data_IF_933605591942
#
_entry.id   IF_933605591942
#
_cell.length_a   1.000
_cell.length_b   1.000
_cell.length_c   1.000
_cell.angle_alpha   90.00
_cell.angle_beta   90.00
_cell.angle_gamma   90.00
#
_symmetry.space_group_name_H-M   'P 1'
#
loop_
_entity.id
_entity.type
_entity.pdbx_description
1 polymer ?
#
# COMPACT_ATOMS: atom_id res chain seq x y z
N UNK A 1 -1.59 -3.28 23.62
CA UNK A 1 -0.95 -2.43 24.34
C UNK A 1 -0.63 -1.28 23.35
N UNK A 2 -1.21 -0.50 23.89
CA UNK A 2 -1.01 0.77 22.41
C UNK A 2 0.81 1.07 22.03
N UNK A 3 1.42 0.68 21.27
CA UNK A 3 2.49 1.80 20.34
C UNK A 3 2.18 3.06 20.52
N UNK A 4 3.24 3.59 20.80
CA UNK A 4 3.74 4.61 21.74
C UNK A 4 3.59 5.31 19.72
N UNK A 5 2.42 6.18 19.98
CA UNK A 5 2.36 6.94 18.41
C UNK A 5 3.29 7.93 18.39
N UNK A 6 5.02 7.14 17.00
CA UNK A 6 5.47 7.76 16.65
C UNK A 6 4.68 8.77 15.83
N UNK A 7 5.18 10.03 16.43
CA UNK A 7 4.31 11.64 15.69
C UNK A 7 4.78 11.23 14.00
N UNK A 8 3.11 10.98 13.24
CA UNK A 8 3.51 11.06 12.60
C UNK A 8 3.39 12.69 11.77
N UNK A 9 4.65 12.90 11.21
CA UNK A 9 4.85 14.20 10.73
C UNK A 9 4.21 14.65 9.68
N UNK A 10 3.53 14.32 8.62
CA UNK A 10 2.88 14.21 7.84
C UNK A 10 1.50 13.57 8.05
N UNK A 11 0.76 14.93 7.66
CA UNK A 11 -0.65 14.42 7.61
C UNK A 11 -1.67 13.89 6.88
N UNK A 12 -2.29 12.94 6.77
CA UNK A 12 -2.59 12.01 5.64
C UNK A 12 -4.22 12.01 5.97
N UNK A 13 -4.69 13.03 6.55
CA UNK A 13 -6.53 12.67 6.96
C UNK A 13 -7.40 12.91 6.21
N UNK A 14 -7.00 13.91 5.12
CA UNK A 14 -7.79 14.53 4.56
C UNK A 14 -7.48 13.48 3.00
N UNK A 15 -6.62 12.33 3.03
CA UNK A 15 -6.55 11.31 1.64
C UNK A 15 -7.59 10.62 1.75
N UNK A 16 -8.33 9.94 0.90
CA UNK A 16 -8.40 8.97 0.51
C UNK A 16 -7.99 7.44 1.38
N UNK A 17 -8.24 6.74 2.62
CA UNK A 17 -8.51 5.49 3.13
C UNK A 17 -7.80 4.80 1.31
N UNK A 18 -6.52 4.25 1.58
CA UNK A 18 -5.83 3.07 0.63
C UNK A 18 -5.53 3.88 -0.63
N UNK A 19 -5.52 5.11 -0.56
CA UNK A 19 -4.60 5.98 -1.67
C UNK A 19 -3.03 6.49 -1.55
N UNK A 20 -2.56 5.91 0.43
CA UNK A 20 -1.53 6.21 0.45
C UNK A 20 -0.59 4.79 1.09
N UNK A 21 0.14 4.77 0.68
CA UNK A 21 1.28 3.51 1.27
C UNK A 21 2.03 3.97 1.68
N UNK A 22 2.69 3.50 2.95
CA UNK A 22 3.91 4.15 3.88
C UNK A 22 4.92 3.10 4.06
N UNK A 23 5.96 2.97 3.66
CA UNK A 23 7.32 1.94 3.48
C UNK A 23 8.18 2.53 4.60
N UNK A 24 8.67 1.89 5.43
CA UNK A 24 10.04 2.14 6.24
C UNK A 24 10.81 1.72 5.78
N UNK A 25 12.29 1.80 5.80
CA UNK A 25 13.58 1.27 5.34
C UNK A 25 14.77 2.24 5.97
N UNK A 26 15.88 0.82 6.39
CA UNK A 26 16.93 1.39 7.04
C UNK A 26 17.76 1.22 6.12
N UNK A 27 18.77 2.33 6.11
CA UNK A 27 19.92 2.17 5.59
C UNK A 27 21.34 2.30 6.55
N UNK A 28 22.26 1.43 6.33
CA UNK A 28 23.61 1.49 7.31
C UNK A 28 24.66 2.68 6.61
N UNK A 29 24.62 3.35 7.16
CA UNK A 29 25.91 4.19 6.87
C UNK A 29 27.19 3.98 7.11
N UNK A 30 27.33 2.79 8.23
CA UNK A 30 28.73 2.06 8.56
C UNK A 30 29.14 1.09 7.13
N UNK A 31 28.00 0.53 6.44
CA UNK A 31 28.28 0.02 5.32
C UNK A 31 28.56 0.99 4.51
N UNK A 32 27.93 1.92 4.08
CA UNK A 32 28.04 3.10 3.22
C UNK A 32 29.36 3.65 3.11
N UNK A 33 29.69 3.84 4.32
CA UNK A 33 31.39 4.85 4.56
C UNK A 33 32.62 3.88 4.60
N UNK A 34 32.61 2.66 4.61
CA UNK A 34 33.21 1.76 4.16
C UNK A 34 33.19 1.66 2.83
N UNK A 35 32.28 1.49 1.90
CA UNK A 35 32.47 1.37 0.91
C UNK A 35 33.14 2.48 0.22
N UNK A 36 32.94 3.83 0.73
CA UNK A 36 33.50 5.10 -0.24
C UNK A 36 34.74 5.09 0.21
N UNK A 37 35.22 5.24 1.43
CA UNK A 37 36.03 5.59 1.93
C UNK A 37 37.68 4.18 2.00
N UNK A 38 37.06 2.80 2.30
CA UNK A 38 37.62 1.62 1.87
C UNK A 38 37.85 0.96 0.87
N UNK A 39 37.25 1.00 0.02
CA UNK A 39 36.94 0.55 -1.19
C UNK A 39 37.22 1.14 -2.32
N UNK A 40 36.73 2.56 -2.35
CA UNK A 40 37.03 3.08 -3.47
C UNK A 40 37.73 4.71 -3.20
N UNK A 41 38.72 4.85 -2.52
CA UNK A 41 39.62 5.17 -1.74
C UNK A 41 39.36 6.89 -1.51
N UNK A 42 37.88 6.85 -1.12
CA UNK A 42 37.84 8.42 -1.06
C UNK A 42 38.12 9.19 0.02
N UNK A 43 38.60 10.55 0.35
CA UNK A 43 38.95 10.89 1.46
C UNK A 43 37.42 10.73 2.60
N UNK A 44 37.17 11.32 3.84
CA UNK A 44 35.74 11.28 4.63
C UNK A 44 35.52 12.24 4.16
N UNK A 45 35.53 13.76 4.02
CA UNK A 45 34.80 14.47 3.65
C UNK A 45 34.14 14.67 2.31
N UNK A 46 34.67 13.99 1.34
CA UNK A 46 34.55 13.19 -0.57
C UNK A 46 33.28 12.73 -0.56
N UNK A 47 33.19 11.84 0.85
CA UNK A 47 32.53 10.50 0.71
C UNK A 47 31.14 10.85 1.45
N UNK A 48 31.83 12.06 2.27
CA UNK A 48 30.14 12.56 2.98
C UNK A 48 29.49 13.57 2.08
N UNK A 49 29.94 13.95 1.07
CA UNK A 49 29.54 14.69 0.27
C UNK A 49 28.54 14.03 -0.73
N UNK A 50 29.00 12.72 -1.31
CA UNK A 50 28.47 11.87 -2.34
C UNK A 50 27.63 11.12 -1.41
N UNK A 51 27.47 10.94 -0.09
CA UNK A 51 26.75 9.82 0.56
C UNK A 51 25.36 11.04 1.05
N UNK A 52 25.47 12.23 1.05
CA UNK A 52 24.55 13.37 1.31
C UNK A 52 23.95 13.29 0.11
N UNK A 53 24.26 13.88 -0.99
CA UNK A 53 23.63 13.72 -2.34
C UNK A 53 23.05 12.38 -2.57
N UNK A 54 23.12 11.38 -2.06
CA UNK A 54 22.71 10.11 -2.40
C UNK A 54 21.24 10.18 -2.41
N UNK A 55 20.55 9.51 -3.52
CA UNK A 55 19.34 9.84 -3.98
C UNK A 55 18.86 8.17 -4.09
N UNK A 56 18.00 7.31 -3.02
CA UNK A 56 17.58 5.79 -3.31
C UNK A 56 16.88 6.02 -4.50
N UNK A 57 16.41 4.94 -5.44
CA UNK A 57 15.79 4.39 -5.91
C UNK A 57 14.89 4.17 -5.68
N UNK A 58 13.59 4.66 -6.37
CA UNK A 58 12.25 3.47 -5.59
C UNK A 58 12.04 1.95 -5.73
N UNK A 59 12.45 1.22 -6.52
CA UNK A 59 12.82 -0.02 -5.91
C UNK A 59 13.81 -0.49 -4.42
N UNK A 60 14.77 0.30 -4.35
CA UNK A 60 15.09 -0.29 -3.15
C UNK A 60 14.65 0.33 -1.97
N UNK A 61 13.60 1.29 -1.81
CA UNK A 61 12.97 1.51 -0.59
C UNK A 61 12.15 0.91 -0.69
N UNK A 62 10.84 0.07 -1.73
CA UNK A 62 9.65 -0.37 -1.50
C UNK A 62 9.80 -1.77 -2.11
N UNK A 63 10.46 -2.73 -2.43
CA UNK A 63 11.16 -3.80 -2.92
C UNK A 63 10.92 -4.66 -1.71
N UNK A 64 10.23 -6.14 -1.80
CA UNK A 64 9.62 -6.75 -1.14
C UNK A 64 10.78 -7.37 -0.41
N UNK A 65 12.21 -7.42 -0.61
CA UNK A 65 13.25 -7.96 -0.19
C UNK A 65 14.71 -6.31 0.00
N UNK A 66 14.98 -6.49 0.85
CA UNK A 66 15.23 -5.18 1.31
C UNK A 66 17.07 -5.38 0.39
N UNK A 67 17.69 -4.61 -0.12
CA UNK A 67 18.75 -5.15 -1.09
C UNK A 67 20.13 -4.35 -0.40
N UNK A 68 21.27 -4.81 0.04
CA UNK A 68 22.23 -4.40 0.57
C UNK A 68 22.69 -2.53 -0.13
N UNK A 69 22.89 -1.55 0.79
CA UNK A 69 23.32 -1.46 2.15
C UNK A 69 21.73 -1.42 3.35
N UNK A 70 21.08 -1.24 2.37
CA UNK A 70 19.22 -1.48 3.06
C UNK A 70 19.17 -2.79 3.62
N UNK A 71 18.30 -2.22 4.60
CA UNK A 71 17.48 -3.52 5.72
C UNK A 71 16.16 -3.36 6.19
N UNK A 72 15.49 -4.04 6.73
CA UNK A 72 14.18 -4.25 7.01
C UNK A 72 14.75 -4.00 8.83
N UNK A 73 14.02 -2.79 9.30
CA UNK A 73 14.13 -3.06 11.30
C UNK A 73 12.94 -3.94 11.35
N UNK A 74 13.66 -5.26 11.44
CA UNK A 74 13.13 -5.62 12.84
C UNK A 74 13.75 -5.72 14.12
N UNK A 75 13.08 -4.98 15.15
CA UNK A 75 13.01 -4.80 16.31
C UNK A 75 14.04 -5.67 16.95
N UNK A 76 13.81 -6.87 16.68
CA UNK A 76 14.68 -8.37 17.39
C UNK A 76 16.07 -8.15 16.92
N UNK A 77 16.89 -7.21 15.90
CA UNK A 77 18.25 -7.12 15.48
C UNK A 77 18.43 -5.85 15.67
N UNK A 78 19.15 -5.34 16.75
CA UNK A 78 19.59 -4.42 16.95
C UNK A 78 20.84 -3.40 16.01
N UNK A 79 21.25 -4.83 15.62
CA UNK A 79 22.63 -4.24 14.03
C UNK A 79 22.15 -5.15 13.04
N UNK A 80 23.07 -4.07 12.15
CA UNK A 80 23.04 -4.26 10.70
C UNK A 80 23.45 -5.50 10.20
N UNK A 81 22.85 -6.30 9.37
CA UNK A 81 23.04 -7.52 9.19
C UNK A 81 23.68 -7.58 8.03
N UNK A 82 24.90 -6.98 7.71
CA UNK A 82 26.04 -6.80 6.74
C UNK A 82 26.81 -6.64 7.77
N UNK A 83 27.55 -5.53 8.33
CA UNK A 83 28.46 -5.26 9.30
C UNK A 83 28.83 -5.44 10.27
N UNK A 84 27.22 -5.70 11.03
CA UNK A 84 27.05 -5.50 12.68
C UNK A 84 27.21 -4.36 13.37
N UNK A 85 26.88 -2.94 12.55
CA UNK A 85 26.70 -1.75 13.32
C UNK A 85 25.65 -1.69 13.68
N UNK A 86 26.30 -1.24 15.18
CA UNK A 86 24.79 -0.47 16.07
C UNK A 86 23.82 0.00 15.50
N UNK A 87 22.73 0.51 16.23
CA UNK A 87 21.34 1.33 15.81
C UNK A 87 21.82 2.31 15.49
N UNK A 88 23.06 3.50 16.14
CA UNK A 88 23.60 4.77 15.99
C UNK A 88 23.81 4.74 14.28
N UNK A 89 24.23 3.83 13.85
CA UNK A 89 24.76 4.19 12.23
C UNK A 89 23.70 3.76 11.58
N UNK A 90 22.75 3.57 11.90
CA UNK A 90 21.09 3.28 10.71
C UNK A 90 20.52 4.68 10.37
N UNK A 91 20.43 4.98 9.18
CA UNK A 91 19.31 6.17 8.97
C UNK A 91 18.28 5.12 8.35
N UNK A 92 16.62 5.91 9.18
CA UNK A 92 15.65 5.40 8.65
C UNK A 92 14.90 6.27 7.38
N UNK A 93 14.85 5.88 6.36
CA UNK A 93 13.95 6.28 5.27
C UNK A 93 12.39 5.83 5.01
N UNK A 94 11.65 6.77 5.58
CA UNK A 94 10.13 6.54 5.54
C UNK A 94 9.29 7.30 4.28
N UNK A 95 9.09 6.34 3.36
CA UNK A 95 8.52 6.14 1.96
C UNK A 95 6.98 6.32 2.10
N UNK A 96 6.75 7.39 1.32
CA UNK A 96 5.11 7.56 1.12
C UNK A 96 4.89 7.94 -0.03
N UNK A 97 4.09 6.62 -0.66
CA UNK A 97 3.30 6.54 -2.15
C UNK A 97 2.07 6.76 -2.13
N UNK A 98 1.60 7.52 -3.03
CA UNK A 98 0.52 8.82 -3.38
C UNK A 98 -0.24 8.14 -4.32
N UNK A 99 -1.44 7.42 -4.51
CA UNK A 99 -1.86 6.65 -6.23
C UNK A 99 -2.53 8.62 -6.62
N UNK A 100 -2.25 8.48 -8.23
CA UNK A 100 -2.58 9.34 -8.53
C UNK A 100 -3.66 9.42 -9.24
N UNK A 101 -4.58 10.51 -9.16
CA UNK A 101 -6.12 10.28 -9.77
C UNK A 101 -7.01 11.68 -9.40
N UNK A 102 -7.50 11.95 -9.84
CA UNK A 102 -9.27 12.96 -9.26
C UNK A 102 -8.92 13.87 -8.01
N UNK A 103 -9.12 12.21 -7.00
CA UNK A 103 -9.10 12.51 -5.89
C UNK A 103 -8.17 12.63 -4.80
N UNK A 104 -6.98 11.96 -5.63
CA UNK A 104 -5.54 12.96 -4.67
C UNK A 104 -4.82 13.56 -4.49
N UNK A 105 -5.03 14.17 -6.20
CA UNK A 105 -3.82 15.66 -7.38
C UNK A 105 -3.98 16.86 -6.24
N UNK A 106 -5.50 17.67 -5.87
CA UNK A 106 -5.36 18.68 -4.79
C UNK A 106 -4.70 18.46 -4.19
N UNK A 107 -4.78 17.36 -2.90
CA UNK A 107 -4.40 17.07 -1.83
C UNK A 107 -2.58 17.02 -2.11
N UNK A 108 -2.52 16.20 -2.63
CA UNK A 108 -0.68 15.96 -2.77
C UNK A 108 0.09 17.53 -3.13
N UNK A 109 -1.03 18.03 -4.33
CA UNK A 109 -0.03 19.76 -4.18
C UNK A 109 -0.20 20.29 -3.50
N UNK A 110 -1.35 20.24 -2.10
CA UNK A 110 -1.33 21.13 -1.15
C UNK A 110 -0.34 20.61 -0.31
N UNK A 111 0.10 19.66 -0.21
CA UNK A 111 0.69 19.13 0.45
C UNK A 111 2.25 19.24 0.20
N UNK A 112 2.80 18.95 -1.05
CA UNK A 112 3.89 19.44 -1.64
C UNK A 112 4.38 20.68 -1.27
N UNK A 113 3.26 21.52 -1.31
CA UNK A 113 3.69 23.12 -0.69
C UNK A 113 3.56 23.11 0.43
N UNK A 114 3.33 22.42 1.45
CA UNK A 114 3.44 22.57 2.61
C UNK A 114 4.73 21.95 3.46
N UNK A 115 5.28 21.19 2.51
CA UNK A 115 6.44 20.83 2.47
C UNK A 115 7.66 21.63 2.44
N UNK A 116 8.81 21.82 3.73
CA UNK A 116 10.06 22.31 3.56
C UNK A 116 10.59 21.54 3.15
N UNK A 117 11.36 23.49 1.53
CA UNK A 117 12.11 23.30 0.42
C UNK A 117 13.78 23.13 0.77
N UNK A 118 13.89 23.41 2.70
CA UNK A 118 15.14 23.64 2.67
C UNK A 118 15.83 22.43 2.94
N UNK A 119 17.55 22.49 2.85
CA UNK A 119 18.16 21.22 3.07
C UNK A 119 17.68 19.97 2.22
N UNK A 120 16.94 19.66 1.10
CA UNK A 120 16.66 18.64 0.38
C UNK A 120 15.69 17.65 1.34
N UNK A 121 15.29 17.71 2.43
CA UNK A 121 14.75 16.77 3.31
C UNK A 121 13.40 16.08 2.84
N UNK A 122 13.09 16.42 1.66
CA UNK A 122 11.75 15.66 0.97
C UNK A 122 12.25 15.54 -0.68
N UNK A 123 12.17 13.93 -0.44
CA UNK A 123 12.76 13.55 -2.21
C UNK A 123 11.45 13.35 -3.12
N UNK A 124 10.86 14.03 -3.78
CA UNK A 124 10.09 13.71 -4.79
C UNK A 124 10.26 12.80 -6.12
N UNK A 125 9.24 11.74 -5.89
CA UNK A 125 9.55 10.87 -7.05
C UNK A 125 8.72 10.07 -7.89
N UNK A 126 8.42 10.53 -9.28
CA UNK A 126 7.26 10.16 -10.19
C UNK A 126 7.77 8.74 -11.02
N UNK A 127 6.91 8.25 -10.80
CA UNK A 127 7.10 6.38 -11.41
C UNK A 127 5.90 6.65 -12.16
N UNK A 128 5.49 6.10 -13.18
CA UNK A 128 4.61 5.55 -14.21
C UNK A 128 3.96 3.50 -13.67
N UNK A 129 2.47 3.51 -13.73
CA UNK A 129 2.33 2.31 -13.49
C UNK A 129 0.94 2.12 -13.86
N UNK A 130 0.23 1.50 -13.43
CA UNK A 130 -1.00 0.86 -14.50
C UNK A 130 -1.86 0.54 -13.05
N UNK A 131 -3.10 0.50 -13.84
CA UNK A 131 -4.35 0.53 -12.52
C UNK A 131 -4.35 -1.03 -12.14
N UNK A 132 -4.10 -1.81 -13.16
CA UNK A 132 -3.76 -3.60 -12.77
C UNK A 132 -3.16 -3.59 -11.53
N UNK A 133 -2.16 -3.25 -11.81
CA UNK A 133 -0.98 -3.47 -11.24
C UNK A 133 -1.17 -2.80 -9.81
N UNK A 134 -1.33 -1.36 -9.72
CA UNK A 134 -2.17 -0.58 -8.71
C UNK A 134 -2.93 -1.60 -8.01
N UNK A 135 -3.99 -2.40 -8.22
CA UNK A 135 -5.09 -3.16 -7.56
C UNK A 135 -4.28 -4.64 -7.01
N UNK A 136 -3.34 -5.30 -7.97
CA UNK A 136 -2.92 -6.07 -6.98
C UNK A 136 -1.80 -5.93 -5.97
N UNK A 137 -1.19 -4.87 -6.43
CA UNK A 137 -0.26 -4.46 -4.69
C UNK A 137 -1.24 -4.58 -3.60
N UNK A 138 -2.79 -3.35 -3.64
CA UNK A 138 -3.05 -3.49 -3.02
C UNK A 138 -3.88 -4.52 -2.45
N UNK A 139 -4.20 -5.22 -2.77
CA UNK A 139 -4.86 -6.75 -2.79
C UNK A 139 -3.71 -7.34 -1.75
N UNK A 140 -2.49 -7.40 -1.98
CA UNK A 140 -1.24 -7.80 -0.93
C UNK A 140 -1.39 -7.17 0.39
N UNK A 141 -1.10 -6.10 0.29
CA UNK A 141 -0.78 -4.85 1.39
C UNK A 141 -2.39 -5.42 2.00
N UNK A 142 -3.82 -5.69 1.92
CA UNK A 142 -4.74 -6.03 2.21
C UNK A 142 -4.07 -7.42 2.95
N UNK A 143 -4.39 -8.36 2.56
CA UNK A 143 -3.82 -9.68 3.03
C UNK A 143 -3.23 -9.50 3.80
N UNK A 144 -1.71 -8.92 4.26
CA UNK A 144 -1.11 -8.69 5.08
C UNK A 144 -2.08 -7.83 6.33
N UNK A 145 -2.59 -7.17 6.25
CA UNK A 145 -3.30 -6.27 6.76
C UNK A 145 -4.51 -6.80 7.49
N UNK A 146 -5.16 -8.14 7.16
CA UNK A 146 -6.19 -8.73 7.58
C UNK A 146 -5.51 -9.90 8.27
N UNK A 147 -6.31 -10.68 9.18
CA UNK A 147 -6.33 -12.08 9.89
C UNK A 147 -7.49 -12.83 9.25
N UNK A 148 -6.82 -13.13 8.48
CA UNK A 148 -7.73 -14.03 7.49
C UNK A 148 -8.40 -15.38 8.04
N UNK A 149 -8.21 -15.73 9.20
CA UNK A 149 -8.22 -16.55 10.74
C UNK A 149 -9.96 -16.34 11.35
N UNK A 150 -9.46 -14.82 11.38
CA UNK A 150 -10.69 -14.01 12.10
C UNK A 150 -11.94 -14.13 11.52
N UNK A 151 -13.29 -14.24 12.40
CA UNK A 151 -14.47 -14.29 11.76
C UNK A 151 -15.27 -13.00 10.58
N UNK A 152 -14.35 -12.06 11.27
CA UNK A 152 -14.65 -10.20 10.85
C UNK A 152 -14.27 -10.09 9.44
N UNK A 153 -12.92 -10.79 8.74
CA UNK A 153 -12.19 -10.70 7.69
C UNK A 153 -12.95 -9.97 6.73
N UNK A 154 -13.77 -10.51 6.28
CA UNK A 154 -14.48 -10.76 5.31
C UNK A 154 -15.24 -9.13 5.10
N UNK A 155 -15.85 -8.67 6.32
CA UNK A 155 -16.53 -7.36 6.56
C UNK A 155 -15.52 -6.54 6.42
N UNK A 156 -14.21 -6.28 7.14
CA UNK A 156 -13.24 -5.77 6.64
C UNK A 156 -12.90 -5.43 5.66
N UNK A 157 -12.56 -6.84 4.81
CA UNK A 157 -12.16 -6.71 3.22
C UNK A 157 -13.35 -6.12 2.13
N UNK A 158 -14.63 -6.40 2.60
CA UNK A 158 -15.76 -5.47 1.87
C UNK A 158 -15.61 -3.73 2.33
N UNK A 159 -15.47 -3.29 3.14
CA UNK A 159 -15.15 -2.23 4.10
C UNK A 159 -14.07 -1.36 3.03
N UNK A 160 -12.64 -2.25 3.07
CA UNK A 160 -11.40 -1.50 2.77
C UNK A 160 -11.67 -1.09 0.76
N UNK A 161 -12.86 -2.31 0.35
CA UNK A 161 -13.08 -2.51 -0.72
C UNK A 161 -13.95 -0.91 -1.11
N UNK A 162 -14.93 -0.91 -0.37
CA UNK A 162 -15.76 0.28 -0.69
C UNK A 162 -14.91 1.73 -0.18
N UNK A 163 -14.28 1.71 0.82
CA UNK A 163 -13.18 2.87 0.63
C UNK A 163 -12.89 3.15 -0.34
N UNK A 164 -11.89 2.37 -0.91
CA UNK A 164 -11.22 2.51 -2.04
C UNK A 164 -11.85 2.96 -3.61
N UNK A 165 -13.75 2.19 -3.67
CA UNK A 165 -13.92 2.79 -4.99
C UNK A 165 -14.97 4.12 -4.62
N UNK A 166 -15.36 4.61 -2.89
CA UNK A 166 -16.11 5.82 -2.90
C UNK A 166 -15.35 6.36 -1.47
N UNK A 167 -14.59 7.02 -1.86
CA UNK A 167 -13.24 8.01 -0.86
C UNK A 167 -13.94 8.76 -0.09
N UNK A 168 -15.41 9.14 -0.65
CA UNK A 168 -15.30 10.43 -0.15
C UNK A 168 -16.42 10.13 1.31
N UNK A 169 -16.86 8.67 1.15
CA UNK A 169 -18.18 8.23 1.87
C UNK A 169 -17.43 8.06 3.05
N UNK A 170 -17.72 8.20 4.41
CA UNK A 170 -17.59 8.27 5.69
C UNK A 170 -17.80 6.62 6.16
N UNK A 171 -17.00 5.52 5.47
CA UNK A 171 -17.51 4.04 5.68
C UNK A 171 -16.99 3.90 7.10
N UNK A 172 -16.29 4.79 8.38
CA UNK A 172 -16.06 4.30 9.61
C UNK A 172 -17.54 4.16 10.32
N UNK A 173 -18.45 5.57 10.08
CA UNK A 173 -19.60 5.75 10.45
C UNK A 173 -20.55 4.73 9.97
N UNK A 174 -20.31 4.20 8.47
CA UNK A 174 -21.33 3.48 8.03
C UNK A 174 -21.29 2.14 8.94
N UNK A 175 -20.01 1.40 9.02
CA UNK A 175 -19.72 0.15 9.34
C UNK A 175 -19.55 0.15 10.79
N UNK A 176 -19.67 1.11 11.56
CA UNK A 176 -19.70 1.03 13.36
C UNK A 176 -20.81 0.17 13.73
N UNK A 177 -20.20 -1.18 14.32
CA UNK A 177 -21.40 -2.09 14.78
C UNK A 177 -22.17 -2.84 13.56
N UNK A 178 -21.61 -2.87 12.17
CA UNK A 178 -22.03 -3.63 11.34
C UNK A 178 -21.65 -5.27 11.49
N UNK A 179 -22.33 -6.20 11.67
CA UNK A 179 -22.32 -7.41 12.02
C UNK A 179 -22.30 -8.48 10.60
N UNK A 180 -22.66 -8.09 9.76
CA UNK A 180 -23.40 -8.79 8.36
C UNK A 180 -23.40 -7.60 7.51
N UNK A 181 -22.96 -8.02 5.82
CA UNK A 181 -23.62 -7.63 4.54
C UNK A 181 -23.96 -8.77 3.77
N UNK A 182 -24.89 -7.93 3.25
CA UNK A 182 -25.79 -8.74 2.41
C UNK A 182 -26.09 -8.09 1.07
N UNK A 183 -26.78 -9.04 0.11
CA UNK A 183 -26.87 -8.22 -1.32
C UNK A 183 -28.54 -7.55 -0.89
N UNK A 184 -29.12 -6.48 -1.82
CA UNK A 184 -29.90 -6.01 -1.28
C UNK A 184 -30.60 -6.32 -2.45
N UNK A 185 -32.08 -6.31 -2.26
CA UNK A 185 -33.52 -6.77 -3.99
C UNK A 185 -33.62 -5.69 -4.04
N UNK A 186 -34.09 -4.43 -3.30
CA UNK A 186 -34.46 -3.24 -3.36
C UNK A 186 -33.47 -2.15 -4.30
N UNK A 187 -32.39 -2.16 -3.92
CA UNK A 187 -31.79 -1.00 -4.35
C UNK A 187 -30.81 -1.66 -6.09
N UNK A 188 -31.07 -0.84 -6.86
CA UNK A 188 -30.48 -0.54 -8.43
C UNK A 188 -28.61 -0.72 -8.07
N UNK A 189 -28.67 0.73 -7.42
CA UNK A 189 -27.10 1.41 -7.14
C UNK A 189 -27.05 1.56 -5.16
N UNK A 190 -25.49 1.76 -4.81
CA UNK A 190 -25.51 2.17 -3.39
C UNK A 190 -25.52 0.59 -2.54
N UNK A 191 -25.55 1.78 -1.35
CA UNK A 191 -25.95 1.02 -0.48
C UNK A 191 -27.18 1.41 0.94
N UNK A 192 -27.68 0.60 1.41
CA UNK A 192 -28.02 0.86 2.84
C UNK A 192 -27.95 0.38 3.49
N UNK A 193 -28.64 1.26 4.89
CA UNK A 193 -28.01 0.28 6.33
C UNK A 193 -28.70 0.31 7.17
N UNK A 194 -29.03 -0.90 7.47
CA UNK A 194 -30.49 -1.50 8.53
C UNK A 194 -29.83 -1.67 9.78
N UNK A 195 -30.12 -1.35 10.96
CA UNK A 195 -28.92 -1.53 11.99
C UNK A 195 -27.31 -2.35 12.21
N UNK A 196 -27.56 -3.32 12.01
CA UNK A 196 -26.61 -4.08 12.07
C UNK A 196 -25.76 -4.52 11.07
N UNK A 197 -27.07 -4.36 10.05
CA UNK A 197 -26.85 -4.82 8.02
C UNK A 197 -26.51 -3.67 7.64
N UNK A 198 -25.59 -4.12 6.61
CA UNK A 198 -25.30 -3.48 5.44
C UNK A 198 -25.61 -4.56 3.84
N UNK A 199 -26.71 -3.70 3.37
CA UNK A 199 -27.50 -4.09 2.31
C UNK A 199 -26.77 -3.41 0.42
N UNK A 200 -25.88 -3.98 0.31
CA UNK A 200 -25.15 -3.28 -1.25
C UNK A 200 -25.95 -3.61 -2.19
N UNK A 201 -26.07 -2.47 -3.36
CA UNK A 201 -27.06 -3.27 -4.45
C UNK A 201 -25.91 -4.65 -5.41
N UNK A 202 -26.38 -4.74 -6.31
CA UNK A 202 -26.15 -6.53 -6.34
C UNK A 202 -24.70 -6.32 -7.07
N UNK A 203 -24.50 -4.51 -8.01
CA UNK A 203 -23.51 -5.09 -8.76
C UNK A 203 -22.46 -4.96 -7.57
N UNK A 204 -22.29 -4.17 -6.77
CA UNK A 204 -21.24 -3.27 -5.28
C UNK A 204 -21.17 -4.92 -4.71
N UNK A 205 -22.40 -5.50 -4.29
CA UNK A 205 -22.08 -6.49 -3.63
C UNK A 205 -21.35 -8.16 -4.46
N UNK A 206 -21.60 -8.34 -5.66
CA UNK A 206 -20.70 -9.08 -6.67
C UNK A 206 -19.44 -8.66 -6.66
N UNK A 207 -18.94 -7.26 -6.67
CA UNK A 207 -17.70 -6.87 -6.70
C UNK A 207 -17.01 -6.98 -5.51
N UNK A 208 -17.40 -6.88 -4.43
CA UNK A 208 -17.25 -6.64 -3.14
C UNK A 208 -16.65 -8.80 -2.79
N UNK A 209 -17.44 -9.61 -3.51
CA UNK A 209 -17.52 -10.92 -3.55
C UNK A 209 -16.23 -11.45 -4.15
N UNK A 210 -15.94 -10.47 -5.16
CA UNK A 210 -14.55 -10.41 -6.28
C UNK A 210 -13.19 -10.18 -5.45
N UNK A 211 -13.65 -9.42 -4.60
CA UNK A 211 -11.93 -8.99 -4.31
C UNK A 211 -12.01 -10.34 -2.99
N UNK A 212 -12.93 -10.31 -1.85
CA UNK A 212 -12.92 -11.12 -0.75
C UNK A 212 -12.60 -12.44 -1.42
N UNK A 213 -12.34 -13.00 -2.58
CA UNK A 213 -12.18 -14.27 -3.41
C UNK A 213 -10.76 -14.00 -3.64
N UNK A 214 -10.11 -12.87 -4.32
CA UNK A 214 -9.09 -13.14 -4.93
C UNK A 214 -7.90 -12.51 -3.90
N UNK A 215 -8.38 -11.68 -2.36
CA UNK A 215 -7.91 -11.86 -1.34
C UNK A 215 -7.78 -13.17 -0.15
N UNK A 216 -8.22 -14.54 -0.19
CA UNK A 216 -8.15 -15.51 0.11
C UNK A 216 -7.76 -16.90 -0.50
N UNK A 217 -7.75 -16.29 -1.97
CA UNK A 217 -7.47 -17.55 -2.94
C UNK A 217 -6.27 -18.32 -2.80
N UNK A 218 -4.85 -17.40 -2.69
CA UNK A 218 -4.17 -18.17 -2.13
C UNK A 218 -3.87 -19.18 -0.48
N UNK A 219 -4.91 -18.44 0.04
CA UNK A 219 -4.54 -19.43 1.44
C UNK A 219 -5.41 -20.41 1.70
N UNK A 220 -6.54 -20.35 0.96
CA UNK A 220 -7.45 -21.42 1.19
C UNK A 220 -7.84 -22.56 0.40
N UNK A 221 -7.42 -22.70 -0.59
CA UNK A 221 -7.23 -23.52 -1.79
C UNK A 221 -8.71 -23.38 -2.72
N UNK A 222 -8.86 -22.13 -3.23
CA UNK A 222 -10.03 -21.62 -3.10
C UNK A 222 -10.37 -20.12 -2.81
N UNK A 223 -11.60 -19.86 -2.64
CA UNK A 223 -11.62 -18.09 -1.94
C UNK A 223 -12.78 -18.18 -1.22
N UNK A 224 -12.37 -17.68 -0.03
CA UNK A 224 -13.43 -17.78 1.22
C UNK A 224 -14.05 -16.39 1.04
N UNK A 225 -15.54 -15.99 0.57
CA UNK A 225 -16.37 -14.82 0.48
C UNK A 225 -17.33 -14.72 1.37
N UNK A 226 -18.67 -13.95 1.54
CA UNK A 226 -19.78 -13.25 2.13
C UNK A 226 -20.94 -15.12 1.93
N UNK A 227 -20.22 -15.68 0.62
CA UNK A 227 -21.62 -16.81 0.06
C UNK A 227 -20.77 -18.21 0.24
N UNK A 228 -19.58 -18.12 0.96
CA UNK A 228 -19.19 -19.31 1.88
C UNK A 228 -18.05 -19.46 1.03
N UNK A 229 -18.01 -20.91 0.83
CA UNK A 229 -15.88 -20.96 0.13
C UNK A 229 -16.68 -21.10 -1.03
N UNK A 230 -16.06 -20.42 -2.61
CA UNK A 230 -16.11 -21.23 -3.49
C UNK A 230 -14.90 -21.46 -4.31
N UNK A 231 -15.17 -22.42 -5.57
CA UNK A 231 -14.06 -22.44 -6.72
C UNK A 231 -13.83 -21.36 -7.42
N UNK A 232 -13.12 -20.99 -8.59
CA UNK A 232 -13.62 -20.01 -9.45
C UNK A 232 -14.69 -20.31 -10.27
N UNK A 233 -14.91 -21.94 -10.64
CA UNK A 233 -15.47 -22.01 -11.82
C UNK A 233 -17.70 -21.90 -10.89
N UNK A 234 -17.56 -21.68 -9.68
CA UNK A 234 -18.80 -21.83 -8.71
C UNK A 234 -19.08 -20.07 -8.90
N UNK A 235 -17.53 -19.39 -8.42
CA UNK A 235 -17.86 -17.77 -8.49
C UNK A 235 -18.63 -17.40 -9.91
N UNK A 236 -17.79 -17.65 -10.75
CA UNK A 236 -17.99 -17.58 -12.02
C UNK A 236 -19.93 -17.94 -12.42
N UNK A 237 -19.59 -19.07 -12.27
CA UNK A 237 -21.51 -19.75 -12.53
C UNK A 237 -22.16 -18.92 -11.56
N UNK A 238 -22.14 -17.97 -10.35
CA UNK A 238 -22.78 -17.52 -9.64
C UNK A 238 -23.37 -15.76 -10.44
N UNK A 239 -21.95 -15.58 -10.67
CA UNK A 239 -21.15 -14.09 -11.25
C UNK A 239 -22.58 -14.35 -12.63
N UNK A 240 -22.77 -15.19 -13.27
CA UNK A 240 -23.73 -15.33 -14.36
C UNK A 240 -24.88 -15.49 -13.96
N UNK A 241 -25.43 -16.22 -12.99
CA UNK A 241 -26.52 -16.32 -12.86
C UNK A 241 -27.50 -14.83 -12.23
N UNK A 242 -26.48 -14.25 -11.27
CA UNK A 242 -26.64 -12.86 -10.96
C UNK A 242 -27.23 -11.94 -11.88
N UNK A 243 -27.00 -12.50 -13.34
CA UNK A 243 -27.30 -10.98 -14.38
C UNK A 243 -25.88 -9.94 -13.87
N UNK A 244 -24.76 -10.12 -13.45
CA UNK A 244 -23.48 -9.06 -13.18
C UNK A 244 -22.65 -9.60 -14.21
N UNK A 245 -21.98 -10.82 -14.54
CA UNK A 245 -21.44 -10.80 -16.16
C UNK A 245 -22.15 -10.02 -17.18
N UNK A 246 -23.21 -10.36 -17.31
CA UNK A 246 -23.89 -9.70 -18.61
C UNK A 246 -24.37 -8.22 -18.24
N UNK A 247 -24.53 -7.76 -17.32
CA UNK A 247 -24.30 -5.99 -17.19
C UNK A 247 -23.21 -5.59 -17.43
N UNK A 248 -21.85 -6.93 -17.52
CA UNK A 248 -20.13 -5.98 -17.55
C UNK A 248 -20.00 -6.17 -19.31
N UNK A 249 -20.77 -6.86 -20.08
CA UNK A 249 -20.65 -7.21 -20.92
C UNK A 249 -19.64 -8.39 -21.48
N UNK A 250 -19.18 -9.01 -20.19
CA UNK A 250 -18.67 -10.58 -20.40
C UNK A 250 -19.68 -11.96 -20.79
N UNK A 251 -19.49 -12.30 -21.80
CA UNK A 251 -19.85 -13.23 -22.44
C UNK A 251 -19.23 -14.55 -23.23
N UNK A 252 -17.77 -14.78 -22.56
CA UNK A 252 -16.82 -15.23 -22.72
C UNK A 252 -17.09 -16.91 -22.01
N UNK A 253 -16.83 -17.80 -22.18
CA UNK A 253 -17.14 -19.44 -21.10
C UNK A 253 -15.80 -20.11 -20.49
N UNK A 254 -15.02 -19.42 -20.69
CA UNK A 254 -13.24 -19.94 -20.03
C UNK A 254 -13.41 -18.87 -18.90
N UNK A 255 -13.10 -19.94 -17.56
CA UNK A 255 -13.15 -19.39 -16.51
C UNK A 255 -12.26 -18.46 -16.02
N UNK A 256 -11.08 -18.10 -16.72
CA UNK A 256 -9.84 -17.87 -16.53
C UNK A 256 -10.02 -16.68 -17.18
N UNK A 257 -10.37 -16.34 -18.42
CA UNK A 257 -10.93 -15.39 -19.47
C UNK A 257 -12.16 -14.33 -18.67
N UNK A 258 -12.96 -15.28 -18.02
CA UNK A 258 -13.71 -14.36 -17.00
C UNK A 258 -13.23 -13.73 -16.09
N UNK A 259 -12.33 -14.14 -15.35
CA UNK A 259 -11.78 -13.80 -14.09
C UNK A 259 -11.07 -12.40 -14.47
N UNK A 260 -10.15 -12.41 -15.42
CA UNK A 260 -9.37 -11.74 -16.14
C UNK A 260 -10.42 -10.22 -16.36
N UNK A 261 -11.16 -10.32 -17.37
CA UNK A 261 -12.65 -9.57 -17.84
C UNK A 261 -13.42 -8.88 -16.49
N UNK A 262 -13.31 -9.62 -15.33
CA UNK A 262 -13.92 -9.21 -13.66
C UNK A 262 -12.62 -8.72 -13.47
N UNK A 263 -11.62 -8.92 -13.10
CA UNK A 263 -10.74 -7.86 -12.53
C UNK A 263 -10.11 -6.53 -14.08
N UNK A 264 -9.91 -6.19 -14.94
CA UNK A 264 -10.26 -5.31 -15.67
C UNK A 264 -11.67 -4.25 -15.61
N UNK A 265 -12.62 -4.93 -15.51
CA UNK A 265 -14.24 -3.91 -15.13
C UNK A 265 -13.50 -3.65 -13.48
N UNK A 266 -13.07 -4.35 -12.28
CA UNK A 266 -13.23 -3.46 -11.27
C UNK A 266 -11.96 -2.57 -11.07
N UNK A 267 -10.77 -2.84 -12.55
CA UNK A 267 -9.90 -2.15 -11.82
C UNK A 267 -9.81 -0.63 -12.89
N UNK A 268 -11.12 -1.13 -14.04
CA UNK A 268 -10.83 0.14 -15.33
C UNK A 268 -9.76 -0.40 -16.01
N UNK A 269 -9.64 -1.50 -16.47
CA UNK A 269 -8.36 -1.61 -17.48
C UNK A 269 -6.86 -1.17 -17.03
N UNK A 270 -5.89 -1.45 -18.19
CA UNK A 270 -4.71 -1.13 -18.12
C UNK A 270 -4.36 0.63 -17.94
N UNK A 271 -5.16 1.19 -17.63
CA UNK A 271 -5.48 2.67 -17.73
C UNK A 271 -3.76 3.12 -16.81
N UNK A 272 -3.34 3.91 -17.77
CA UNK A 272 -1.72 4.45 -16.73
C UNK A 272 -1.95 4.79 -15.75
N UNK A 273 -1.50 4.66 -14.68
CA UNK A 273 -1.76 5.90 -13.63
C UNK A 273 -0.10 6.28 -13.30
N UNK A 274 -0.23 7.53 -12.67
CA UNK A 274 1.04 8.16 -11.91
C UNK A 274 0.95 7.75 -10.53
N UNK A 275 2.31 7.29 -10.04
CA UNK A 275 2.66 6.98 -8.60
C UNK A 275 3.38 8.29 -8.07
N UNK A 276 3.26 8.73 -7.06
CA UNK A 276 4.37 10.00 -6.39
C UNK A 276 4.33 9.48 -5.15
N UNK A 277 5.83 9.49 -5.00
CA UNK A 277 6.74 8.86 -3.46
C UNK A 277 7.72 10.06 -3.13
N UNK A 278 6.93 10.35 -1.92
CA UNK A 278 7.39 11.93 -0.88
C UNK A 278 8.58 10.25 0.03
N UNK A 279 9.86 10.88 -0.18
CA UNK A 279 11.24 9.87 0.56
C UNK A 279 11.57 11.24 1.76
N UNK A 280 11.20 10.86 2.89
CA UNK A 280 11.81 11.91 4.34
C UNK A 280 13.29 11.35 4.29
N UNK A 281 14.06 12.10 4.10
CA UNK A 281 15.42 12.07 4.28
C UNK A 281 15.57 12.72 5.72
N UNK A 282 14.84 13.35 6.47
CA UNK A 282 15.44 13.87 7.46
C UNK A 282 16.51 13.01 8.67
N UNK A 283 15.87 12.31 8.93
CA UNK A 283 17.41 11.39 9.63
C UNK A 283 18.29 10.74 8.68
N UNK A 284 18.05 10.73 8.31
CA UNK A 284 19.47 10.24 6.88
C UNK A 284 20.64 11.53 7.69
N UNK A 285 19.91 12.65 6.47
CA UNK A 285 20.76 13.93 6.50
C UNK A 285 21.52 14.06 7.63
N UNK A 286 20.79 13.71 8.89
CA UNK A 286 20.91 14.08 9.90
C UNK A 286 22.16 13.11 10.73
N UNK A 287 21.90 11.81 10.46
CA UNK A 287 22.99 10.87 10.91
C UNK A 287 24.14 10.90 10.09
N UNK A 288 23.87 11.11 8.76
CA UNK A 288 25.17 11.44 7.85
C UNK A 288 25.72 12.70 8.57
N UNK A 289 25.21 13.85 9.05
CA UNK A 289 26.49 14.64 9.61
C UNK A 289 26.92 14.15 10.64
N UNK A 290 25.62 14.04 11.94
CA UNK A 290 26.45 13.16 12.99
C UNK A 290 27.98 12.17 13.16
N UNK A 291 27.41 11.01 12.26
CA UNK A 291 28.72 10.03 11.62
C UNK A 291 30.11 10.59 10.90
N UNK A 292 29.99 11.56 10.00
CA UNK A 292 31.07 12.24 9.47
C UNK A 292 31.69 13.36 11.03
N UNK A 293 30.78 13.67 11.39
CA UNK A 293 31.56 14.06 12.77
C UNK A 293 32.53 13.32 13.65
N UNK A 294 32.51 12.27 13.28
CA UNK A 294 33.11 11.43 13.80
C UNK A 294 34.32 10.82 13.65
N UNK A 295 34.39 10.99 11.72
CA UNK A 295 35.26 10.54 11.06
C UNK A 295 36.35 11.75 10.59
N UNK A 296 36.11 12.91 11.21
CA UNK A 296 36.54 14.05 10.69
C UNK A 296 37.89 14.67 12.38
N UNK A 297 37.08 13.79 13.20
CA UNK A 297 38.29 13.73 14.50
C UNK A 297 39.15 12.21 14.38
#
# INVERSE_FOLDING_TARGET
MAATAKRRELDWSEFPSGTVTEYSTHLCLSCIFKIFTAQLGLAPRTAYTEIKRHSPAIAELTGAVAARPYFDSNEKNPHCPYCNAVKRWHAQLDTYRIEGGKATDALRRALLKSLPKSDEQFQVIEAKSDRRTLFFEWLEMLVRSLDLDADGWLIEATRAFLERREPKTNWAEIFEGVRAIRRSHRLEEGFERDGSRLFLAPALYNDALLVQYLVSRSHKHGGRTLEGRLTLMELVRRMRYSGHLHAQGITERDQFEVLEKMVEHLTGGEGAVKLYYIVDRRDFLEKVKTVYARYAN
#
